data_IF_624629171144
#
_entry.id   IF_624629171144
#
_cell.length_a   1.000
_cell.length_b   1.000
_cell.length_c   1.000
_cell.angle_alpha   90.00
_cell.angle_beta   90.00
_cell.angle_gamma   90.00
#
_symmetry.space_group_name_H-M   'P 1'
#
loop_
_entity.id
_entity.type
_entity.pdbx_description
1 polymer ?
#
# COMPACT_ATOMS: atom_id res chain seq x y z
N UNK A 1 19.52 -21.19 -20.94
CA UNK A 1 21.10 -20.64 -20.80
C UNK A 1 21.58 -21.88 -20.74
N UNK A 2 22.79 -22.36 -21.65
CA UNK A 2 23.61 -23.51 -20.93
C UNK A 2 24.23 -23.32 -19.18
N UNK A 3 24.14 -24.69 -18.72
CA UNK A 3 25.08 -24.81 -17.49
C UNK A 3 26.46 -23.66 -17.78
N UNK A 4 27.19 -23.62 -18.84
CA UNK A 4 28.61 -23.17 -18.33
C UNK A 4 28.31 -21.70 -18.75
N UNK A 5 27.59 -21.15 -19.52
CA UNK A 5 27.42 -19.95 -19.66
C UNK A 5 26.41 -19.04 -18.37
N UNK A 6 25.90 -19.67 -17.73
CA UNK A 6 25.20 -19.56 -16.64
C UNK A 6 26.34 -19.49 -15.60
N UNK A 7 27.37 -19.78 -15.07
CA UNK A 7 28.14 -19.41 -14.26
C UNK A 7 29.83 -18.92 -14.77
N UNK A 8 29.37 -18.60 -15.97
CA UNK A 8 30.08 -17.31 -16.30
C UNK A 8 29.59 -16.16 -16.49
N UNK A 9 28.49 -15.77 -16.46
CA UNK A 9 27.60 -14.95 -16.78
C UNK A 9 27.22 -14.46 -14.98
N UNK A 10 27.20 -15.42 -13.72
CA UNK A 10 26.96 -15.54 -12.96
C UNK A 10 27.90 -16.31 -11.54
N UNK A 11 29.41 -15.95 -11.88
CA UNK A 11 30.50 -16.57 -10.86
C UNK A 11 29.89 -17.09 -9.72
N UNK A 12 29.46 -16.97 -8.76
CA UNK A 12 28.99 -16.67 -7.57
C UNK A 12 27.70 -17.79 -6.79
N UNK A 13 27.24 -18.59 -7.95
CA UNK A 13 26.40 -19.74 -8.37
C UNK A 13 26.87 -20.77 -7.88
N UNK A 14 25.73 -21.32 -6.94
CA UNK A 14 26.07 -22.91 -6.34
C UNK A 14 26.56 -23.80 -7.36
N UNK A 15 27.52 -24.13 -8.06
CA UNK A 15 28.10 -25.16 -9.13
C UNK A 15 27.15 -26.73 -8.57
N UNK A 16 26.97 -27.14 -7.67
CA UNK A 16 26.84 -28.44 -7.56
C UNK A 16 25.21 -28.54 -7.49
N UNK A 17 24.78 -29.53 -8.70
CA UNK A 17 23.82 -29.82 -8.92
C UNK A 17 22.80 -28.57 -9.45
N UNK A 18 23.83 -27.64 -10.31
CA UNK A 18 23.14 -26.71 -11.56
C UNK A 18 23.47 -27.68 -12.95
N UNK A 19 22.08 -27.28 -13.20
CA UNK A 19 21.78 -27.90 -14.71
C UNK A 19 21.66 -26.79 -15.33
N UNK A 20 21.27 -25.44 -15.58
CA UNK A 20 21.36 -24.66 -16.94
C UNK A 20 20.55 -23.40 -15.65
N UNK A 21 19.90 -22.45 -16.42
CA UNK A 21 19.48 -20.90 -16.28
C UNK A 21 18.15 -20.70 -17.43
N UNK A 22 16.87 -20.38 -16.79
CA UNK A 22 16.18 -19.82 -17.91
C UNK A 22 15.94 -18.15 -17.89
N UNK A 23 16.28 -17.23 -18.31
CA UNK A 23 16.18 -16.50 -18.88
C UNK A 23 14.88 -15.75 -19.70
N UNK A 24 14.31 -14.87 -18.58
CA UNK A 24 13.21 -14.34 -19.26
C UNK A 24 13.23 -12.58 -18.96
N UNK A 25 12.03 -11.87 -19.70
CA UNK A 25 12.05 -10.70 -19.66
C UNK A 25 11.17 -10.34 -18.51
N UNK A 26 11.61 -9.62 -17.62
CA UNK A 26 10.76 -8.93 -16.42
C UNK A 26 10.63 -7.71 -16.22
N UNK A 27 9.89 -7.05 -15.57
CA UNK A 27 9.44 -5.42 -15.78
C UNK A 27 10.08 -4.99 -14.69
N UNK A 28 11.21 -4.46 -14.57
CA UNK A 28 11.41 -3.34 -13.19
C UNK A 28 11.12 -1.88 -13.15
N UNK A 29 9.96 -1.42 -11.98
CA UNK A 29 9.94 -0.14 -11.81
C UNK A 29 10.47 0.14 -10.60
N UNK A 30 9.88 1.78 -10.74
CA UNK A 30 10.40 2.62 -9.04
C UNK A 30 8.50 2.86 -8.67
N UNK A 31 8.14 2.30 -7.65
CA UNK A 31 7.36 1.90 -7.12
C UNK A 31 6.59 3.54 -6.56
N UNK A 32 7.85 4.34 -5.73
CA UNK A 32 7.92 5.45 -5.27
C UNK A 32 6.94 6.47 -6.51
N UNK A 33 8.04 6.60 -7.45
CA UNK A 33 8.09 7.50 -8.49
C UNK A 33 6.83 7.12 -8.94
N UNK A 34 6.25 6.24 -9.26
CA UNK A 34 5.04 5.81 -10.03
C UNK A 34 3.38 5.99 -9.23
N UNK A 35 3.69 5.93 -8.11
CA UNK A 35 2.47 6.36 -7.00
C UNK A 35 2.81 8.16 -7.16
N UNK A 36 3.44 8.77 -7.27
CA UNK A 36 3.46 10.32 -6.96
C UNK A 36 2.66 10.45 -8.64
N UNK A 37 3.47 9.70 -9.64
CA UNK A 37 3.08 10.38 -11.58
C UNK A 37 1.80 9.91 -11.32
N UNK A 38 1.14 9.37 -10.45
CA UNK A 38 -0.29 8.36 -11.16
C UNK A 38 -0.91 9.83 -9.46
N UNK A 39 -0.47 10.20 -8.96
CA UNK A 39 -1.19 11.43 -7.85
C UNK A 39 -1.34 12.27 -9.04
N UNK A 40 0.07 12.59 -9.28
CA UNK A 40 0.06 14.49 -10.34
C UNK A 40 -1.28 14.23 -11.50
N UNK A 41 -0.81 13.01 -11.60
CA UNK A 41 -1.92 12.51 -13.04
C UNK A 41 -3.55 13.00 -12.49
N UNK A 42 -4.33 12.57 -11.36
CA UNK A 42 -4.86 13.31 -10.87
C UNK A 42 -5.39 14.26 -10.66
N UNK A 43 -4.45 15.37 -10.13
CA UNK A 43 -4.53 16.34 -9.86
C UNK A 43 -4.55 17.19 -11.30
N UNK A 44 -4.10 17.03 -12.04
CA UNK A 44 -4.06 17.08 -13.67
C UNK A 44 -5.32 17.25 -13.65
N UNK A 45 -6.24 16.24 -13.78
CA UNK A 45 -7.37 16.21 -14.28
C UNK A 45 -8.61 16.82 -13.13
N UNK A 46 -7.92 17.57 -12.00
CA UNK A 46 -8.81 18.20 -11.36
C UNK A 46 -9.31 17.57 -9.73
N UNK A 47 -8.37 16.30 -9.25
CA UNK A 47 -8.90 15.76 -8.38
C UNK A 47 -7.97 16.85 -7.71
N UNK A 48 -8.13 16.87 -5.67
CA UNK A 48 -7.42 17.44 -4.86
C UNK A 48 -7.01 16.31 -4.24
N UNK A 49 -5.60 16.50 -4.23
CA UNK A 49 -4.70 15.45 -3.09
C UNK A 49 -3.97 15.87 -1.88
N UNK A 50 -3.78 15.24 -0.76
CA UNK A 50 -3.30 15.68 0.37
C UNK A 50 -2.45 14.82 1.02
N UNK A 51 -1.21 15.19 0.93
CA UNK A 51 -0.12 14.38 2.47
C UNK A 51 -0.21 15.01 3.20
N UNK A 52 -0.31 13.90 4.25
CA UNK A 52 0.36 14.54 5.39
C UNK A 52 -1.09 14.71 6.66
N UNK A 53 -2.08 14.39 6.66
CA UNK A 53 -3.49 14.66 6.91
C UNK A 53 -3.94 12.88 6.71
N UNK A 54 -4.70 12.45 8.01
CA UNK A 54 -4.49 11.24 8.30
C UNK A 54 -6.01 11.62 8.69
N UNK A 55 -6.85 10.21 8.68
CA UNK A 55 -8.55 9.92 9.11
C UNK A 55 -8.30 9.96 10.19
N UNK A 56 -8.82 10.66 11.03
CA UNK A 56 -9.39 10.87 12.60
C UNK A 56 -10.96 9.94 13.33
N UNK A 57 -11.76 9.93 12.08
CA UNK A 57 -13.03 9.68 12.36
C UNK A 57 -13.86 9.40 10.96
N UNK A 58 -14.48 8.42 10.90
CA UNK A 58 -15.90 8.16 9.77
C UNK A 58 -17.08 9.23 10.25
N UNK A 59 -17.84 9.75 9.45
CA UNK A 59 -18.46 10.51 9.56
C UNK A 59 -20.26 9.23 9.07
N UNK A 60 -21.11 9.25 10.03
CA UNK A 60 -22.20 8.45 9.44
C UNK A 60 -23.22 9.24 9.23
N UNK A 61 -24.77 9.47 8.72
CA UNK A 61 -25.68 9.88 9.55
C UNK A 61 -26.88 9.13 9.96
N UNK A 62 -27.70 9.55 10.26
CA UNK A 62 -28.69 8.73 10.92
C UNK A 62 -28.81 7.31 10.78
N UNK A 63 -28.68 7.09 9.07
CA UNK A 63 -29.44 5.39 8.66
C UNK A 63 -28.20 4.50 8.87
N UNK A 64 -26.75 5.11 9.76
CA UNK A 64 -25.41 4.60 9.59
C UNK A 64 -24.34 4.56 8.56
N UNK A 65 -25.13 4.88 7.27
CA UNK A 65 -24.10 5.48 6.08
C UNK A 65 -23.02 6.13 6.04
N UNK A 66 -22.38 5.99 5.88
CA UNK A 66 -20.87 7.01 5.70
C UNK A 66 -21.11 7.50 4.34
N UNK A 67 -21.02 9.37 4.86
CA UNK A 67 -20.94 10.31 4.48
C UNK A 67 -19.96 11.45 4.28
N UNK A 68 -18.65 10.99 5.10
CA UNK A 68 -17.29 11.36 5.01
C UNK A 68 -16.28 10.96 6.73
N UNK A 69 -15.65 12.05 6.54
CA UNK A 69 -14.98 11.61 7.67
C UNK A 69 -14.39 12.84 8.58
N UNK A 70 -13.32 12.60 9.84
CA UNK A 70 -12.66 13.87 10.43
C UNK A 70 -11.50 13.54 9.83
N UNK A 71 -10.72 14.37 9.91
CA UNK A 71 -9.31 14.61 9.19
C UNK A 71 -8.21 15.26 10.36
N UNK A 72 -7.51 15.02 10.17
CA UNK A 72 -5.96 15.62 10.68
C UNK A 72 -5.05 16.10 10.01
N UNK A 73 -4.54 17.22 9.64
CA UNK A 73 -3.31 17.94 9.76
C UNK A 73 -2.25 17.48 10.64
N UNK A 74 -1.53 16.94 10.10
CA UNK A 74 -0.71 16.02 11.06
C UNK A 74 1.07 17.13 11.14
N UNK A 75 1.15 18.44 10.66
CA UNK A 75 2.17 19.05 10.61
C UNK A 75 1.60 20.60 11.40
N UNK A 76 0.14 20.49 11.28
CA UNK A 76 -0.17 21.66 12.42
C UNK A 76 -1.05 21.26 13.15
N UNK A 77 -1.21 20.02 13.18
CA UNK A 77 -2.39 19.37 14.58
C UNK A 77 -3.60 19.62 14.09
N UNK A 78 -4.39 20.79 13.16
CA UNK A 78 -5.39 21.13 13.09
C UNK A 78 -6.59 20.06 12.15
N UNK A 79 -7.83 20.26 12.68
CA UNK A 79 -9.01 18.96 12.07
C UNK A 79 -10.23 19.85 11.52
N UNK A 80 -10.44 19.19 10.83
CA UNK A 80 -11.36 19.38 9.91
C UNK A 80 -12.41 18.37 9.58
N UNK A 81 -13.56 18.46 8.87
CA UNK A 81 -14.63 17.89 8.28
C UNK A 81 -14.85 17.81 6.74
N UNK A 82 -14.43 16.61 6.09
CA UNK A 82 -14.42 16.46 4.67
C UNK A 82 -15.88 15.71 4.26
N UNK A 83 -16.88 16.08 3.75
CA UNK A 83 -18.00 15.31 3.37
C UNK A 83 -18.36 14.88 2.05
N UNK A 84 -18.08 13.51 1.79
CA UNK A 84 -18.27 12.66 0.53
C UNK A 84 -19.65 12.00 0.24
N UNK A 85 -19.64 11.70 -1.49
CA UNK A 85 -20.87 11.02 -1.53
C UNK A 85 -20.71 9.56 -1.33
N UNK A 86 -19.52 9.27 -1.19
CA UNK A 86 -18.69 7.78 -1.28
C UNK A 86 -17.48 7.85 -0.78
N UNK A 87 -17.10 6.42 0.12
CA UNK A 87 -15.48 6.72 0.66
C UNK A 87 -14.78 5.25 0.05
N UNK A 88 -13.69 4.89 -0.40
CA UNK A 88 -13.05 4.08 -0.72
C UNK A 88 -11.65 3.99 0.24
N UNK A 89 -11.79 2.56 0.98
CA UNK A 89 -10.83 2.41 1.93
C UNK A 89 -9.34 1.76 0.91
N UNK A 90 -8.01 2.41 0.81
CA UNK A 90 -7.30 2.01 0.27
C UNK A 90 -6.01 2.30 0.71
N UNK A 91 -5.84 2.24 2.22
CA UNK A 91 -5.03 2.44 3.24
C UNK A 91 -3.71 0.89 3.14
N UNK A 92 -3.89 -0.34 2.29
CA UNK A 92 -2.95 -0.89 2.44
C UNK A 92 -3.30 -1.99 3.80
N UNK A 93 -1.74 -2.28 4.60
CA UNK A 93 -1.78 -3.03 5.38
C UNK A 93 -2.89 -1.84 6.46
N UNK A 94 -2.91 -0.92 7.04
CA UNK A 94 -3.81 -0.12 7.71
C UNK A 94 -5.33 -0.54 7.70
N UNK A 95 -5.90 -1.30 6.51
CA UNK A 95 -7.36 -1.26 6.34
C UNK A 95 -8.14 -1.94 7.04
N UNK A 96 -7.23 -3.23 8.28
CA UNK A 96 -7.80 -3.05 9.65
C UNK A 96 -8.51 -1.90 10.35
N UNK A 97 -7.45 -1.37 10.32
CA UNK A 97 -8.22 0.11 11.43
C UNK A 97 -9.26 0.91 11.14
N UNK A 98 -9.50 1.01 10.15
CA UNK A 98 -10.17 1.41 9.16
C UNK A 98 -11.51 0.92 9.26
N UNK A 99 -11.73 -0.16 8.64
CA UNK A 99 -12.72 -1.35 9.57
C UNK A 99 -13.27 -1.15 10.79
N UNK A 100 -12.23 -1.70 11.56
CA UNK A 100 -12.54 -1.24 13.24
C UNK A 100 -13.46 0.32 13.22
N UNK A 101 -12.51 1.70 13.04
CA UNK A 101 -13.25 2.63 13.13
C UNK A 101 -14.50 2.89 11.94
N UNK A 102 -14.81 2.09 10.94
CA UNK A 102 -16.55 1.77 10.83
C UNK A 102 -17.46 0.85 11.77
N UNK A 103 -16.46 -0.04 12.16
CA UNK A 103 -17.44 -0.90 13.15
C UNK A 103 -16.96 -0.69 14.59
N UNK A 104 -16.85 0.61 15.10
CA UNK A 104 -17.13 1.28 16.26
C UNK A 104 -18.39 0.91 16.93
N UNK A 105 -19.44 0.29 16.54
CA UNK A 105 -20.36 -0.24 17.21
C UNK A 105 -20.61 -1.66 16.76
N UNK A 106 -19.44 -2.43 16.82
CA UNK A 106 -19.25 -4.31 16.81
C UNK A 106 -18.15 -4.41 16.98
N UNK A 107 -17.35 -5.37 17.84
CA UNK A 107 -16.33 -5.74 18.50
C UNK A 107 -15.85 -6.88 17.70
N UNK A 108 -14.04 -6.56 17.20
CA UNK A 108 -13.09 -7.76 16.57
C UNK A 108 -13.05 -8.03 15.21
N UNK A 109 -11.84 -7.20 15.19
CA UNK A 109 -11.14 -7.94 13.68
C UNK A 109 -9.70 -7.39 14.46
N UNK A 110 -8.61 -8.75 14.59
CA UNK A 110 -7.67 -8.21 14.70
C UNK A 110 -6.58 -7.66 13.59
N UNK A 111 -5.81 -7.17 12.95
CA UNK A 111 -5.18 -7.16 12.32
C UNK A 111 -3.58 -8.18 11.93
N UNK A 112 -3.87 -8.75 10.27
CA UNK A 112 -3.25 -9.98 10.24
C UNK A 112 -1.22 -9.11 9.06
N UNK A 113 -0.49 -8.98 10.37
CA UNK A 113 0.93 -8.18 9.90
C UNK A 113 0.92 -9.18 8.09
N UNK A 114 1.38 -8.85 6.97
CA UNK A 114 1.83 -9.23 6.06
C UNK A 114 3.37 -9.99 6.58
N UNK A 115 3.45 -11.38 6.60
CA UNK A 115 4.64 -12.10 6.91
C UNK A 115 5.74 -11.27 6.12
N UNK A 116 7.01 -10.64 6.29
CA UNK A 116 8.27 -10.10 6.32
C UNK A 116 8.97 -11.58 5.97
N UNK A 117 9.12 -11.73 4.88
CA UNK A 117 10.62 -13.00 5.13
C UNK A 117 11.47 -12.77 5.83
N UNK A 118 11.87 -13.25 6.63
CA UNK A 118 13.09 -13.18 7.26
C UNK A 118 14.41 -13.98 6.16
N UNK A 119 15.28 -13.26 5.87
CA UNK A 119 16.29 -13.72 5.10
C UNK A 119 16.84 -14.50 5.40
N UNK A 120 17.24 -16.21 4.63
CA UNK A 120 17.72 -17.12 4.72
C UNK A 120 19.50 -16.82 4.92
N UNK A 121 19.81 -16.56 6.52
CA UNK A 121 21.08 -16.94 6.85
C UNK A 121 22.26 -17.40 5.84
N UNK A 122 23.66 -17.00 5.76
CA UNK A 122 23.81 -17.69 5.16
C UNK A 122 24.38 -19.19 5.00
#
# INVERSE_FOLDING_TARGET
MSRGKALEAFPMLKREGLVGAVVYYDGQHNDSRMNVALVMTAVLHGAVAANHVSLTALRKNASGKIIGGRVKDELTGKEWEVKAKGVINATGPFTDAILQMDAASAPGASPQAAAELKPIPP
#
